data_IF_186310589861
#
_entry.id   IF_186310589861
#
_cell.length_a   1.000
_cell.length_b   1.000
_cell.length_c   1.000
_cell.angle_alpha   90.00
_cell.angle_beta   90.00
_cell.angle_gamma   90.00
#
_symmetry.space_group_name_H-M   'P 1'
#
loop_
_entity.id
_entity.type
_entity.pdbx_description
1 polymer ?
#
# COMPACT_ATOMS: atom_id res chain seq x y z
N UNK A 1 -19.64 -10.18 -43.60
CA UNK A 1 -18.57 -9.38 -44.26
C UNK A 1 -17.70 -9.36 -44.02
N UNK A 2 -16.68 -10.28 -44.63
CA UNK A 2 -15.56 -10.69 -44.42
C UNK A 2 -14.57 -9.12 -45.30
N UNK A 3 -13.77 -8.59 -43.99
CA UNK A 3 -13.01 -7.79 -44.60
C UNK A 3 -12.09 -8.21 -45.47
N UNK A 4 -11.70 -8.08 -46.94
CA UNK A 4 -10.21 -8.35 -47.66
C UNK A 4 -9.49 -7.46 -47.21
N UNK A 5 -8.23 -8.35 -46.45
CA UNK A 5 -7.21 -7.33 -46.62
C UNK A 5 -6.49 -6.48 -47.54
N UNK A 6 -6.73 -6.97 -48.71
CA UNK A 6 -6.42 -6.40 -49.85
C UNK A 6 -7.50 -5.60 -50.57
N UNK A 7 -8.53 -4.72 -50.13
CA UNK A 7 -8.83 -3.60 -50.53
C UNK A 7 -9.40 -2.62 -49.17
N UNK A 8 -9.23 -1.38 -50.12
CA UNK A 8 -9.12 0.19 -49.51
C UNK A 8 -10.37 0.63 -50.18
N UNK A 9 -11.39 0.96 -49.34
CA UNK A 9 -12.32 2.28 -50.07
C UNK A 9 -11.64 3.45 -49.03
N UNK A 10 -11.26 4.68 -50.55
CA UNK A 10 -11.06 6.13 -49.75
C UNK A 10 -12.08 7.21 -50.79
N UNK A 11 -12.91 8.27 -50.00
CA UNK A 11 -13.15 8.57 -50.86
C UNK A 11 -14.36 7.93 -51.82
N UNK A 12 -15.40 7.29 -51.57
CA UNK A 12 -15.97 6.09 -52.61
C UNK A 12 -15.24 5.74 -53.82
N UNK A 13 -13.71 5.51 -53.86
CA UNK A 13 -13.01 4.64 -54.92
C UNK A 13 -12.40 3.75 -53.90
N UNK A 14 -12.60 2.35 -54.72
CA UNK A 14 -12.31 1.46 -54.23
C UNK A 14 -11.02 0.66 -55.16
N UNK A 15 -9.80 1.02 -54.18
CA UNK A 15 -8.15 0.26 -54.57
C UNK A 15 -7.80 -1.03 -54.24
N UNK A 16 -7.25 -2.19 -54.96
CA UNK A 16 -7.04 -2.98 -55.17
C UNK A 16 -5.70 -2.93 -54.39
N UNK A 17 -5.40 -3.44 -53.52
CA UNK A 17 -3.68 -3.06 -52.61
C UNK A 17 -2.72 -4.25 -53.57
N UNK A 18 -3.56 -4.94 -54.01
CA UNK A 18 -2.51 -6.34 -54.85
C UNK A 18 -1.83 -5.62 -55.86
N UNK A 19 -2.60 -4.68 -56.54
CA UNK A 19 -2.28 -4.51 -58.10
C UNK A 19 -1.04 -3.02 -57.73
N UNK A 20 -1.13 -2.43 -56.43
CA UNK A 20 -0.59 -1.67 -56.27
C UNK A 20 0.66 -1.46 -56.23
N UNK A 21 1.83 -0.56 -56.48
CA UNK A 21 3.25 -0.17 -56.16
C UNK A 21 3.58 0.06 -55.08
N UNK A 22 4.58 -0.48 -54.03
CA UNK A 22 4.60 -0.51 -52.80
C UNK A 22 4.88 1.25 -52.27
N UNK A 23 4.98 2.47 -52.99
CA UNK A 23 4.83 3.37 -52.50
C UNK A 23 3.77 3.90 -52.56
N UNK A 24 2.97 3.58 -53.64
CA UNK A 24 1.05 3.98 -53.64
C UNK A 24 0.52 3.53 -52.64
N UNK A 25 0.65 2.26 -52.31
CA UNK A 25 0.38 1.10 -51.13
C UNK A 25 0.23 1.46 -50.18
N UNK A 26 1.65 2.57 -49.50
CA UNK A 26 1.96 3.07 -48.57
C UNK A 26 1.03 4.39 -48.50
N UNK A 27 0.94 5.07 -50.00
CA UNK A 27 -0.08 6.48 -49.51
C UNK A 27 -1.09 6.39 -49.43
N UNK A 28 -1.55 4.90 -49.96
CA UNK A 28 -3.14 4.84 -50.05
C UNK A 28 -3.53 4.57 -48.26
N UNK A 29 -2.57 3.65 -47.93
CA UNK A 29 -2.74 3.39 -46.59
C UNK A 29 -2.75 4.36 -45.27
N UNK A 30 -2.06 5.45 -45.66
CA UNK A 30 -1.67 6.59 -44.91
C UNK A 30 -2.31 7.83 -45.02
N UNK A 31 -3.62 7.82 -46.46
CA UNK A 31 -4.59 8.57 -46.64
C UNK A 31 -5.48 8.14 -45.27
N UNK A 32 -5.99 6.50 -45.61
CA UNK A 32 -6.73 6.12 -45.30
C UNK A 32 -6.63 6.16 -43.64
N UNK A 33 -5.27 6.15 -42.87
CA UNK A 33 -5.44 6.33 -41.58
C UNK A 33 -5.44 8.08 -41.48
N UNK A 34 -5.18 8.72 -41.99
CA UNK A 34 -5.59 10.35 -41.79
C UNK A 34 -6.75 10.65 -41.76
N UNK A 35 -7.47 10.06 -42.96
CA UNK A 35 -8.97 10.27 -42.93
C UNK A 35 -9.91 9.60 -41.72
N UNK A 36 -9.39 8.34 -41.25
CA UNK A 36 -9.96 7.63 -40.02
C UNK A 36 -9.36 8.60 -38.76
N UNK A 37 -8.67 9.42 -38.73
CA UNK A 37 -8.24 10.23 -37.48
C UNK A 37 -8.76 11.49 -37.74
N UNK A 38 -9.44 11.55 -38.87
CA UNK A 38 -9.87 12.87 -39.07
C UNK A 38 -10.92 13.48 -37.83
N UNK A 39 -10.45 14.35 -37.12
CA UNK A 39 -11.73 15.03 -35.95
C UNK A 39 -11.44 14.03 -34.82
N UNK A 40 -10.62 12.82 -34.81
CA UNK A 40 -10.52 12.08 -33.45
C UNK A 40 -9.52 13.01 -32.72
N UNK A 41 -8.87 13.58 -32.90
CA UNK A 41 -8.09 15.18 -31.99
C UNK A 41 -9.24 15.22 -31.24
N UNK A 42 -9.90 16.29 -31.90
CA UNK A 42 -10.90 17.22 -31.17
C UNK A 42 -11.86 16.37 -29.89
N UNK A 43 -11.87 14.75 -30.25
CA UNK A 43 -12.54 14.10 -29.30
C UNK A 43 -11.57 13.20 -28.32
N UNK A 44 -10.35 13.20 -28.77
CA UNK A 44 -9.65 12.82 -27.37
C UNK A 44 -9.63 14.25 -26.27
N UNK A 45 -9.09 15.30 -27.21
CA UNK A 45 -9.37 16.42 -26.32
C UNK A 45 -10.55 16.63 -25.45
N UNK A 46 -11.44 16.49 -25.82
CA UNK A 46 -12.84 16.81 -24.98
C UNK A 46 -12.79 15.66 -24.09
N UNK A 47 -12.73 14.46 -24.02
CA UNK A 47 -12.27 13.05 -23.07
C UNK A 47 -11.08 13.39 -22.04
N UNK A 48 -10.40 14.12 -22.65
CA UNK A 48 -9.40 14.64 -21.80
C UNK A 48 -9.37 15.73 -20.78
N UNK A 49 -10.09 16.52 -21.59
CA UNK A 49 -10.63 17.69 -20.25
C UNK A 49 -11.65 17.19 -19.57
N UNK A 50 -12.61 16.77 -19.90
CA UNK A 50 -13.17 16.37 -19.21
C UNK A 50 -13.08 15.17 -17.80
N UNK A 51 -11.94 14.10 -18.35
CA UNK A 51 -11.42 13.77 -17.33
C UNK A 51 -10.34 14.85 -16.31
N UNK A 52 -10.18 15.64 -16.62
CA UNK A 52 -8.77 16.34 -16.04
C UNK A 52 -9.98 17.18 -15.19
N UNK A 53 -10.74 17.60 -15.98
CA UNK A 53 -11.86 18.40 -14.70
C UNK A 53 -11.90 17.33 -13.45
N UNK A 54 -12.64 16.48 -14.01
CA UNK A 54 -13.17 15.49 -13.43
C UNK A 54 -12.09 15.11 -11.96
N UNK A 55 -11.05 14.95 -12.94
CA UNK A 55 -9.88 14.51 -11.35
C UNK A 55 -9.73 15.44 -10.39
N UNK A 56 -9.47 16.99 -11.00
CA UNK A 56 -9.24 18.16 -10.06
C UNK A 56 -10.42 18.24 -9.10
N UNK A 57 -11.76 17.81 -9.45
CA UNK A 57 -12.62 18.27 -8.80
C UNK A 57 -12.69 17.00 -7.27
N UNK A 58 -12.26 15.80 -8.22
CA UNK A 58 -12.44 14.54 -7.07
C UNK A 58 -11.40 14.95 -6.23
N UNK A 59 -10.30 15.03 -6.50
CA UNK A 59 -9.15 15.80 -5.86
C UNK A 59 -9.60 16.60 -4.76
N UNK A 60 -9.94 17.94 -5.27
CA UNK A 60 -10.52 19.21 -3.88
C UNK A 60 -11.89 18.39 -2.97
N UNK A 61 -12.37 17.89 -3.58
CA UNK A 61 -13.73 16.51 -2.29
C UNK A 61 -12.92 15.47 -1.48
N UNK A 62 -12.02 15.00 -1.95
CA UNK A 62 -10.88 14.22 -1.19
C UNK A 62 -10.00 15.00 -0.37
N UNK A 63 -9.68 15.66 -0.61
CA UNK A 63 -8.79 16.92 0.35
C UNK A 63 -9.80 17.68 1.32
N UNK A 64 -10.51 18.51 0.80
CA UNK A 64 -11.77 19.12 1.73
C UNK A 64 -12.17 17.68 2.94
N UNK A 65 -12.62 16.22 2.26
CA UNK A 65 -13.35 15.34 2.84
C UNK A 65 -12.11 15.43 4.17
N UNK A 66 -10.94 14.88 3.41
CA UNK A 66 -9.80 14.37 4.74
C UNK A 66 -9.35 15.54 5.84
N UNK A 67 -9.67 16.98 5.45
CA UNK A 67 -9.57 18.02 6.68
C UNK A 67 -10.85 17.57 7.47
N UNK A 68 -11.98 17.89 6.69
CA UNK A 68 -13.01 17.54 7.97
C UNK A 68 -13.64 16.61 8.70
N UNK A 69 -13.11 15.70 7.91
CA UNK A 69 -13.68 14.08 8.70
C UNK A 69 -12.96 13.14 8.35
N UNK A 70 -11.94 13.55 8.79
CA UNK A 70 -10.27 12.46 8.70
C UNK A 70 -10.74 10.91 9.31
N UNK A 71 -11.54 10.30 9.99
CA UNK A 71 -11.73 9.39 10.69
C UNK A 71 -12.72 8.43 9.46
N UNK A 72 -13.29 9.31 8.86
CA UNK A 72 -14.54 8.60 7.78
C UNK A 72 -13.74 8.62 6.63
N UNK A 73 -13.04 9.51 6.44
CA UNK A 73 -12.17 9.36 5.11
C UNK A 73 -10.91 8.02 5.05
N UNK A 74 -10.57 7.96 6.41
CA UNK A 74 -9.81 6.73 6.40
C UNK A 74 -10.32 5.63 6.00
N UNK A 75 -11.41 5.58 7.14
CA UNK A 75 -12.33 4.55 6.73
C UNK A 75 -12.65 3.89 5.26
N UNK A 76 -13.39 4.61 4.81
CA UNK A 76 -13.93 4.64 3.49
C UNK A 76 -13.01 4.42 2.38
N UNK A 77 -11.61 4.43 2.33
CA UNK A 77 -10.47 4.42 1.69
C UNK A 77 -9.52 3.11 2.10
N UNK A 78 -10.03 2.85 3.28
CA UNK A 78 -9.17 1.60 3.53
C UNK A 78 -10.46 0.29 2.96
N UNK A 79 -11.99 0.73 3.05
CA UNK A 79 -12.93 -0.39 2.79
C UNK A 79 -12.56 -0.07 1.21
N UNK A 80 -12.88 0.73 0.75
CA UNK A 80 -12.66 0.89 -0.98
C UNK A 80 -11.27 0.27 -1.52
N UNK A 81 -10.27 0.48 -1.49
CA UNK A 81 -9.14 -0.30 -0.99
C UNK A 81 -8.64 -1.38 -1.26
N UNK A 82 -9.77 -1.89 -0.17
CA UNK A 82 -9.70 -3.45 0.13
C UNK A 82 -10.98 -4.28 -1.02
N UNK A 83 -11.67 -3.66 -1.13
CA UNK A 83 -12.96 -4.11 -1.79
C UNK A 83 -12.51 -3.93 -2.93
N UNK A 84 -12.23 -2.75 -4.02
CA UNK A 84 -11.81 -3.14 -5.27
C UNK A 84 -11.47 -4.19 -6.04
N UNK A 85 -9.58 -4.08 -5.78
CA UNK A 85 -9.42 -5.07 -6.68
C UNK A 85 -9.64 -6.84 -6.07
N UNK A 86 -10.99 -6.65 -5.45
CA UNK A 86 -11.81 -8.30 -4.81
C UNK A 86 -12.99 -8.45 -6.01
N UNK A 87 -13.63 -7.35 -6.07
CA UNK A 87 -14.51 -6.77 -6.73
C UNK A 87 -13.99 -7.20 -8.47
N UNK A 88 -13.31 -6.70 -8.92
CA UNK A 88 -12.85 -6.76 -9.85
C UNK A 88 -12.42 -8.05 -10.26
N UNK A 89 -11.40 -8.68 -9.44
CA UNK A 89 -10.95 -10.44 -9.37
C UNK A 89 -12.24 -11.16 -9.42
N UNK A 90 -12.97 -10.84 -9.27
CA UNK A 90 -14.60 -11.84 -8.91
C UNK A 90 -14.83 -11.34 -10.49
N UNK A 91 -15.00 -10.21 -11.02
CA UNK A 91 -15.63 -9.88 -12.36
C UNK A 91 -14.81 -10.69 -13.34
N UNK A 92 -13.68 -10.70 -13.16
CA UNK A 92 -12.31 -11.39 -14.14
C UNK A 92 -12.17 -12.76 -14.07
N UNK A 93 -12.83 -13.25 -12.89
CA UNK A 93 -12.94 -14.75 -12.74
C UNK A 93 -11.06 -15.38 -12.26
N UNK A 94 -10.77 -14.47 -11.67
CA UNK A 94 -9.38 -14.67 -11.06
C UNK A 94 -9.12 -15.70 -9.74
N UNK A 95 -9.57 -17.08 -9.79
CA UNK A 95 -9.79 -17.89 -8.67
C UNK A 95 -8.65 -17.90 -7.57
N UNK A 96 -7.16 -17.45 -7.98
CA UNK A 96 -5.80 -17.17 -7.06
C UNK A 96 -5.94 -16.23 -6.16
N UNK A 97 -6.32 -14.85 -6.72
CA UNK A 97 -6.23 -13.98 -6.60
C UNK A 97 -7.49 -14.17 -4.95
N UNK A 98 -8.48 -14.10 -5.15
CA UNK A 98 -9.98 -14.63 -4.37
C UNK A 98 -9.23 -14.98 -3.46
N UNK A 99 -8.56 -16.52 -3.46
CA UNK A 99 -8.00 -17.34 -2.39
C UNK A 99 -7.52 -16.68 -1.88
N UNK A 100 -5.85 -16.13 -2.33
CA UNK A 100 -5.06 -15.46 -1.07
C UNK A 100 -5.74 -14.54 -0.38
N UNK A 101 -6.39 -12.98 -1.11
CA UNK A 101 -7.67 -12.72 -0.25
C UNK A 101 -8.43 -13.14 0.50
N UNK A 102 -9.02 -14.34 0.60
CA UNK A 102 -9.60 -14.39 1.66
C UNK A 102 -9.05 -15.09 2.92
N UNK A 103 -7.70 -15.78 2.65
CA UNK A 103 -7.07 -16.12 3.48
C UNK A 103 -6.25 -14.71 4.60
N UNK A 104 -5.76 -13.87 3.94
CA UNK A 104 -5.48 -12.40 4.06
C UNK A 104 -6.95 -11.88 4.93
N UNK A 105 -7.70 -11.46 4.78
CA UNK A 105 -8.54 -11.03 5.08
C UNK A 105 -9.43 -11.71 6.63
N UNK A 106 -9.48 -13.11 6.68
CA UNK A 106 -9.56 -14.09 7.56
C UNK A 106 -8.69 -13.53 8.65
N UNK A 107 -7.57 -13.99 8.43
CA UNK A 107 -6.40 -13.72 9.38
C UNK A 107 -6.42 -12.29 10.18
N UNK A 108 -6.61 -11.27 9.01
CA UNK A 108 -6.28 -9.87 9.20
C UNK A 108 -7.80 -9.38 10.30
N UNK A 109 -8.95 -10.04 9.83
CA UNK A 109 -10.12 -9.89 10.32
C UNK A 109 -9.88 -10.96 12.38
N UNK A 110 -9.25 -11.64 12.29
CA UNK A 110 -9.11 -12.14 13.64
C UNK A 110 -8.00 -11.57 14.26
N UNK A 111 -7.07 -10.96 13.71
CA UNK A 111 -6.19 -9.49 14.51
C UNK A 111 -6.61 -8.48 15.05
N UNK A 112 -8.12 -7.95 13.75
CA UNK A 112 -8.72 -7.04 14.41
C UNK A 112 -9.32 -6.88 15.51
N UNK A 113 -10.24 -8.12 15.59
CA UNK A 113 -10.96 -8.79 16.65
C UNK A 113 -10.06 -8.58 18.09
N UNK A 114 -9.39 -9.68 17.91
CA UNK A 114 -8.30 -9.53 18.95
C UNK A 114 -7.78 -8.41 19.48
N UNK A 115 -7.58 -7.29 18.40
CA UNK A 115 -7.02 -5.77 19.52
C UNK A 115 -8.03 -4.83 19.23
N UNK A 116 -9.72 -5.42 19.19
CA UNK A 116 -10.61 -4.69 19.65
C UNK A 116 -11.41 -5.37 20.98
N UNK A 117 -11.28 -6.23 21.40
CA UNK A 117 -11.56 -6.91 23.01
C UNK A 117 -11.89 -5.74 23.62
N UNK A 118 -12.41 -5.54 24.69
CA UNK A 118 -12.25 -4.87 25.94
C UNK A 118 -11.08 -5.02 26.75
N UNK A 119 -11.09 -6.09 27.17
CA UNK A 119 -9.80 -6.56 28.04
C UNK A 119 -8.59 -7.35 26.97
N UNK A 120 -7.39 -6.61 26.72
CA UNK A 120 -6.78 -7.28 25.66
C UNK A 120 -5.73 -8.17 26.86
N UNK A 121 -5.05 -9.45 26.15
CA UNK A 121 -4.03 -10.26 26.93
C UNK A 121 -2.96 -10.03 26.64
N UNK A 122 -1.95 -10.37 27.45
CA UNK A 122 -0.88 -9.76 27.29
C UNK A 122 0.45 -9.74 26.09
N UNK A 123 -0.52 -11.23 25.33
CA UNK A 123 0.24 -11.74 24.70
C UNK A 123 -0.55 -10.89 22.98
N UNK A 124 -1.48 -9.94 22.99
CA UNK A 124 -1.87 -10.17 21.52
C UNK A 124 -1.31 -8.52 21.39
N UNK A 125 -0.58 -7.79 21.52
CA UNK A 125 0.24 -7.11 21.06
C UNK A 125 1.34 -7.00 20.18
N UNK A 126 1.91 -8.45 20.84
CA UNK A 126 2.63 -9.17 20.15
C UNK A 126 2.37 -9.74 18.80
N UNK A 127 1.21 -10.56 19.11
CA UNK A 127 0.71 -11.81 17.86
C UNK A 127 0.31 -10.18 16.96
N UNK A 128 -0.30 -9.60 16.35
CA UNK A 128 -1.00 -8.29 16.34
C UNK A 128 0.49 -8.09 15.02
N UNK A 129 1.52 -7.12 16.05
CA UNK A 129 2.78 -6.48 15.60
C UNK A 129 3.56 -7.81 14.37
N UNK A 130 3.66 -9.35 15.06
CA UNK A 130 4.32 -10.06 14.76
C UNK A 130 3.55 -9.98 12.93
N UNK A 131 2.20 -10.31 13.02
CA UNK A 131 1.59 -10.46 12.00
C UNK A 131 1.92 -9.54 10.75
N UNK A 132 1.40 -8.46 11.29
CA UNK A 132 1.89 -7.18 10.16
C UNK A 132 3.39 -7.19 9.71
N UNK A 133 3.80 -6.94 10.75
CA UNK A 133 5.59 -7.23 10.41
C UNK A 133 5.87 -8.34 9.12
N UNK A 134 5.29 -9.55 9.38
CA UNK A 134 5.44 -10.59 8.17
C UNK A 134 4.95 -10.12 6.81
N UNK A 135 3.47 -9.56 7.37
CA UNK A 135 3.21 -9.46 6.00
C UNK A 135 3.97 -8.52 4.80
N UNK A 136 4.13 -7.16 5.67
CA UNK A 136 4.83 -6.90 5.16
C UNK A 136 5.92 -6.68 4.68
N UNK A 137 6.88 -8.26 5.80
CA UNK A 137 8.26 -8.13 4.96
C UNK A 137 7.98 -8.59 3.61
N UNK A 138 7.03 -9.91 3.80
CA UNK A 138 6.49 -10.96 2.28
C UNK A 138 6.06 -9.95 1.22
N UNK A 139 5.63 -8.83 1.31
CA UNK A 139 5.16 -7.78 0.39
C UNK A 139 6.11 -6.34 -0.36
N UNK A 140 7.21 -6.55 1.20
CA UNK A 140 8.35 -5.85 0.51
C UNK A 140 9.50 -6.65 -0.25
N UNK A 141 9.27 -7.97 0.01
CA UNK A 141 10.08 -8.88 -0.97
C UNK A 141 10.03 -8.64 -2.36
N UNK A 142 8.36 -8.88 -2.18
CA UNK A 142 7.72 -9.37 -3.47
C UNK A 142 7.39 -7.82 -4.50
N UNK A 143 7.21 -6.65 -3.70
CA UNK A 143 7.41 -5.10 -4.62
C UNK A 143 8.62 -5.04 -5.14
N UNK A 144 9.68 -4.74 -4.50
CA UNK A 144 11.32 -4.53 -4.88
C UNK A 144 11.49 -6.07 -5.54
N UNK A 145 11.24 -7.00 -5.31
CA UNK A 145 11.75 -8.22 -6.18
C UNK A 145 11.14 -8.26 -7.83
N UNK A 146 10.04 -7.80 -7.44
CA UNK A 146 9.00 -7.12 -9.11
C UNK A 146 9.96 -6.59 -9.73
N UNK A 147 9.88 -5.23 -8.42
CA UNK A 147 10.32 -4.07 -9.66
C UNK A 147 11.57 -4.33 -10.03
N UNK A 148 12.44 -5.11 -9.52
CA UNK A 148 14.30 -5.33 -10.12
C UNK A 148 14.03 -5.96 -11.57
N UNK A 149 13.00 -7.17 -11.43
CA UNK A 149 12.79 -8.03 -12.51
C UNK A 149 12.13 -6.99 -13.63
N UNK A 150 11.17 -6.57 -13.23
CA UNK A 150 10.76 -5.35 -14.00
C UNK A 150 11.82 -4.74 -14.95
N UNK A 151 12.45 -3.94 -14.26
CA UNK A 151 13.59 -3.00 -14.73
C UNK A 151 14.67 -3.80 -15.34
N UNK A 152 15.09 -5.67 -14.95
CA UNK A 152 16.43 -6.25 -16.14
C UNK A 152 15.23 -6.59 -16.75
N UNK A 153 14.10 -6.84 -17.01
CA UNK A 153 13.14 -7.28 -18.60
C UNK A 153 13.45 -5.91 -19.50
N UNK A 154 13.34 -4.46 -19.05
CA UNK A 154 13.25 -3.27 -19.85
C UNK A 154 14.76 -3.41 -20.23
N UNK A 155 16.12 -3.73 -19.63
CA UNK A 155 16.81 -3.86 -20.47
C UNK A 155 17.59 -5.05 -21.08
N UNK A 156 16.53 -5.92 -21.32
CA UNK A 156 16.84 -7.34 -22.22
C UNK A 156 17.41 -8.16 -21.55
N UNK A 157 18.04 -7.90 -20.34
CA UNK A 157 19.19 -9.25 -19.76
C UNK A 157 18.20 -10.24 -19.18
N UNK A 158 16.66 -10.25 -19.41
CA UNK A 158 16.44 -11.52 -19.41
C UNK A 158 16.49 -12.55 -20.23
N UNK A 159 16.93 -11.89 -21.02
CA UNK A 159 17.69 -12.50 -22.53
C UNK A 159 18.93 -13.65 -21.97
N UNK A 160 19.68 -13.41 -21.06
CA UNK A 160 20.51 -13.81 -20.89
C UNK A 160 20.19 -15.21 -19.77
N UNK A 161 18.97 -15.24 -19.05
CA UNK A 161 19.05 -16.16 -17.86
C UNK A 161 17.69 -17.27 -18.83
N UNK A 162 17.55 -16.81 -20.08
CA UNK A 162 16.90 -18.26 -21.61
C UNK A 162 14.65 -17.44 -20.48
N UNK A 163 14.65 -16.81 -20.03
CA UNK A 163 13.54 -15.85 -19.66
C UNK A 163 12.64 -15.74 -21.13
N UNK A 164 11.78 -16.06 -21.34
CA UNK A 164 10.62 -15.29 -22.36
C UNK A 164 10.35 -13.81 -21.91
N UNK A 165 10.51 -12.80 -22.76
CA UNK A 165 10.35 -11.76 -22.38
C UNK A 165 8.95 -11.36 -21.74
N UNK A 166 7.82 -11.80 -22.41
CA UNK A 166 6.68 -11.89 -22.23
C UNK A 166 6.38 -12.55 -20.56
N UNK A 167 7.18 -13.80 -20.63
CA UNK A 167 6.32 -14.17 -18.65
C UNK A 167 6.98 -13.30 -17.87
N UNK A 168 8.45 -12.79 -18.08
CA UNK A 168 9.03 -12.21 -17.05
C UNK A 168 8.55 -10.54 -17.11
N UNK A 169 7.93 -10.06 -17.96
CA UNK A 169 6.44 -8.92 -17.74
C UNK A 169 5.57 -9.01 -17.47
N UNK A 170 4.96 -10.54 -17.37
CA UNK A 170 3.43 -10.84 -16.66
C UNK A 170 4.00 -11.22 -15.16
N UNK A 171 5.39 -11.62 -14.77
CA UNK A 171 5.60 -12.38 -13.49
C UNK A 171 6.14 -11.03 -12.53
N UNK A 172 6.97 -10.04 -13.02
CA UNK A 172 7.14 -8.75 -12.52
C UNK A 172 6.00 -8.08 -12.32
N UNK A 173 4.94 -7.66 -13.34
CA UNK A 173 3.79 -6.92 -12.69
C UNK A 173 2.49 -7.88 -11.91
N UNK A 174 2.90 -8.73 -11.62
CA UNK A 174 2.22 -9.38 -10.88
C UNK A 174 2.75 -9.36 -9.66
N UNK A 175 3.58 -9.87 -9.35
CA UNK A 175 4.59 -9.96 -8.15
C UNK A 175 4.68 -8.24 -7.26
N UNK A 176 4.79 -7.31 -8.44
CA UNK A 176 4.89 -5.95 -7.87
C UNK A 176 2.89 -5.44 -7.45
N UNK A 177 2.21 -6.40 -8.12
CA UNK A 177 0.70 -5.86 -7.99
C UNK A 177 0.51 -6.53 -6.89
N UNK A 178 0.87 -7.79 -6.35
CA UNK A 178 0.95 -8.17 -5.19
C UNK A 178 1.83 -7.48 -3.74
N UNK A 179 2.31 -7.10 -4.06
CA UNK A 179 3.40 -6.37 -3.35
C UNK A 179 2.94 -4.98 -2.60
N UNK A 180 2.47 -4.12 -3.85
CA UNK A 180 1.95 -3.03 -3.22
C UNK A 180 0.91 -2.99 -2.93
N UNK A 181 -0.48 -3.77 -3.68
CA UNK A 181 -1.59 -4.13 -2.82
C UNK A 181 -1.38 -4.59 -1.17
N UNK A 182 -1.13 -5.74 -0.80
CA UNK A 182 -1.08 -6.51 -0.11
C UNK A 182 -0.39 -5.58 1.58
N UNK A 183 0.94 -5.16 0.46
CA UNK A 183 1.61 -3.95 1.18
C UNK A 183 1.14 -2.69 2.04
N UNK A 184 0.40 -2.04 1.56
CA UNK A 184 -0.31 -0.83 1.56
C UNK A 184 -1.42 -1.04 2.09
N UNK A 185 -2.36 -2.20 2.34
CA UNK A 185 -2.83 -2.64 2.96
C UNK A 185 -3.18 -3.23 4.42
N UNK A 186 -1.89 -3.89 4.60
CA UNK A 186 -1.68 -4.19 5.38
C UNK A 186 -1.01 -2.88 6.68
N UNK A 187 -0.05 -2.24 5.86
CA UNK A 187 0.08 -0.73 6.70
C UNK A 187 -0.92 -0.25 7.10
N UNK A 188 -2.17 -0.08 6.51
CA UNK A 188 -3.74 0.82 7.30
C UNK A 188 -4.09 -0.11 8.22
N UNK A 189 -4.41 -1.42 8.13
CA UNK A 189 -4.72 -2.34 9.28
C UNK A 189 -3.80 -2.32 9.94
N UNK A 190 -2.64 -2.47 9.86
CA UNK A 190 -1.81 -2.10 11.53
C UNK A 190 -1.71 -1.17 11.97
N UNK A 191 -2.35 0.15 11.42
CA UNK A 191 -2.33 1.35 11.84
C UNK A 191 -3.65 1.43 12.96
N UNK A 192 -4.67 0.92 11.88
CA UNK A 192 -6.28 0.75 13.07
C UNK A 192 -5.95 -0.11 14.07
N UNK A 193 -5.58 -1.34 13.90
CA UNK A 193 -5.04 -1.77 14.93
C UNK A 193 -3.95 -1.18 15.91
N UNK A 194 -2.98 -0.53 15.87
CA UNK A 194 -2.32 0.17 17.16
C UNK A 194 -3.17 1.16 17.48
N UNK A 195 -4.05 2.14 16.86
CA UNK A 195 -5.37 2.82 17.51
C UNK A 195 -5.89 2.34 18.38
N UNK A 196 -6.45 1.02 17.76
CA UNK A 196 -7.07 0.45 18.84
C UNK A 196 -6.33 -0.26 20.26
N UNK A 197 -5.32 -1.06 20.07
CA UNK A 197 -4.55 -1.04 21.03
C UNK A 197 -4.03 0.54 21.94
N UNK A 198 -3.67 1.33 21.45
CA UNK A 198 -3.40 2.54 22.04
C UNK A 198 -4.30 2.92 22.85
N UNK A 199 -5.70 2.92 22.50
CA UNK A 199 -6.46 3.58 23.42
C UNK A 199 -7.01 2.85 24.70
N UNK A 200 -6.32 1.53 24.66
CA UNK A 200 -6.81 0.72 26.34
C UNK A 200 -5.38 0.43 26.83
N UNK A 201 -4.30 1.16 25.84
CA UNK A 201 -2.73 0.94 26.86
C UNK A 201 -2.64 2.32 27.38
N UNK A 202 -2.74 3.17 26.88
CA UNK A 202 -2.83 4.90 27.47
C UNK A 202 -3.38 5.03 28.27
N UNK A 203 -2.56 5.28 29.38
CA UNK A 203 -3.21 5.30 31.29
C UNK A 203 -3.78 7.00 31.28
N UNK A 204 -3.58 7.93 30.64
CA UNK A 204 -3.82 9.36 30.76
C UNK A 204 -5.05 8.84 31.32
N UNK A 205 -5.53 9.93 32.22
CA UNK A 205 -6.92 10.14 32.76
C UNK A 205 -6.71 12.20 32.39
N UNK A 206 -7.73 12.52 31.85
CA UNK A 206 -8.38 13.94 31.95
C UNK A 206 -7.50 14.40 33.17
N UNK A 207 -8.61 14.11 33.55
CA UNK A 207 -8.82 15.00 35.43
C UNK A 207 -8.61 14.14 36.56
N UNK A 208 -7.91 13.72 36.91
CA UNK A 208 -7.57 12.71 38.31
C UNK A 208 -5.85 12.05 38.25
N UNK A 209 -5.63 11.60 39.54
CA UNK A 209 -4.75 10.25 40.11
C UNK A 209 -4.86 9.47 39.36
N UNK A 210 -4.02 8.91 38.74
CA UNK A 210 -3.56 7.70 37.97
C UNK A 210 -4.03 6.42 38.88
N UNK A 211 -5.36 5.75 38.53
CA UNK A 211 -5.58 4.57 39.75
C UNK A 211 -4.42 3.31 39.12
N UNK A 212 -3.71 3.48 38.81
CA UNK A 212 -2.96 2.40 38.02
C UNK A 212 -1.50 2.77 37.86
N UNK A 213 -1.10 3.18 38.78
CA UNK A 213 0.61 2.84 39.29
C UNK A 213 1.50 1.12 38.27
N UNK A 214 1.83 1.50 36.88
CA UNK A 214 2.39 -0.05 36.27
C UNK A 214 3.83 -0.23 37.29
N UNK A 215 3.82 -1.39 37.47
CA UNK A 215 5.10 -1.27 38.21
C UNK A 215 6.19 -1.03 37.01
N UNK A 216 7.44 -0.23 37.59
CA UNK A 216 8.66 -0.14 36.50
C UNK A 216 9.14 -1.15 35.66
N UNK A 217 9.40 -2.22 36.26
CA UNK A 217 9.32 -3.95 35.78
C UNK A 217 8.87 -4.37 34.61
N UNK A 218 7.23 -3.93 34.49
CA UNK A 218 6.71 -4.47 33.19
C UNK A 218 6.54 -3.55 32.05
N UNK A 219 6.62 -4.13 30.89
CA UNK A 219 6.18 -3.27 29.96
C UNK A 219 4.86 -2.98 29.61
N UNK A 220 4.65 -1.61 29.26
CA UNK A 220 3.27 -1.53 29.23
C UNK A 220 2.47 -1.58 27.98
N UNK A 221 3.45 -2.20 26.84
CA UNK A 221 2.60 -2.36 25.87
C UNK A 221 2.17 -4.01 25.96
N UNK A 222 2.67 -4.66 25.95
CA UNK A 222 2.62 -6.75 26.03
C UNK A 222 2.40 -6.93 27.73
N UNK A 223 2.58 -6.30 29.14
CA UNK A 223 2.45 -5.97 30.28
C UNK A 223 3.14 -7.64 30.63
N UNK A 224 4.02 -7.51 30.25
CA UNK A 224 5.28 -8.83 30.68
C UNK A 224 6.02 -7.94 31.43
N UNK A 225 6.92 -8.80 32.23
CA UNK A 225 8.43 -8.23 32.67
C UNK A 225 9.51 -8.36 32.11
N UNK A 226 9.99 -7.10 31.85
CA UNK A 226 10.97 -7.23 31.62
C UNK A 226 12.52 -7.76 31.44
N UNK A 227 12.43 -8.32 32.93
CA UNK A 227 13.67 -9.17 33.34
C UNK A 227 13.28 -10.53 33.60
N UNK A 228 12.45 -10.84 32.89
CA UNK A 228 12.16 -12.69 33.00
C UNK A 228 12.80 -12.67 31.34
N UNK A 229 12.65 -11.78 30.98
CA UNK A 229 13.01 -12.53 28.91
C UNK A 229 14.36 -12.29 28.81
N UNK A 230 15.14 -12.88 29.60
CA UNK A 230 16.65 -12.51 29.39
C UNK A 230 17.41 -12.71 28.02
N UNK A 231 16.78 -12.95 26.85
CA UNK A 231 17.05 -13.08 25.49
C UNK A 231 16.32 -11.91 24.86
N UNK A 232 15.72 -11.02 25.27
CA UNK A 232 15.29 -9.59 24.59
C UNK A 232 15.41 -8.18 25.08
N UNK A 233 16.48 -7.87 24.40
CA UNK A 233 16.88 -6.49 24.47
C UNK A 233 15.73 -5.29 24.77
N UNK A 234 16.03 -4.52 26.25
CA UNK A 234 15.29 -3.51 26.53
C UNK A 234 15.64 -1.98 25.83
N UNK A 235 14.81 -1.14 25.68
CA UNK A 235 14.99 0.11 25.07
C UNK A 235 14.53 1.07 26.31
N UNK A 236 14.97 2.26 26.56
CA UNK A 236 14.82 2.96 27.47
C UNK A 236 14.53 4.44 26.69
N UNK A 237 13.13 5.00 26.88
CA UNK A 237 13.11 6.31 26.10
C UNK A 237 13.48 7.32 26.73
N UNK A 238 13.68 8.82 26.34
CA UNK A 238 14.36 9.72 26.76
C UNK A 238 13.25 10.31 28.05
N UNK A 239 11.56 10.04 28.20
CA UNK A 239 10.57 9.86 28.87
C UNK A 239 11.02 9.00 30.24
N UNK A 240 12.50 8.47 30.07
CA UNK A 240 13.26 7.07 31.22
C UNK A 240 11.95 6.06 31.53
N UNK A 241 10.72 5.93 30.69
CA UNK A 241 9.96 4.96 30.56
C UNK A 241 10.52 3.83 29.60
N UNK A 242 10.80 2.16 30.40
CA UNK A 242 11.63 1.34 29.68
C UNK A 242 10.25 0.23 28.99
N UNK A 243 10.78 -0.36 27.75
CA UNK A 243 9.81 -0.98 27.54
C UNK A 243 10.77 -1.94 26.12
N UNK A 244 10.14 -3.32 25.57
CA UNK A 244 11.01 -4.20 24.66
C UNK A 244 11.16 -3.53 23.75
N UNK A 245 11.81 -4.09 23.14
CA UNK A 245 13.00 -3.12 21.78
C UNK A 245 11.60 -4.38 21.16
N UNK A 246 11.15 -4.79 20.41
CA UNK A 246 10.33 -5.59 19.70
C UNK A 246 8.83 -5.13 19.85
N UNK A 247 8.53 -4.70 21.32
CA UNK A 247 7.22 -4.00 21.23
C UNK A 247 7.03 -2.51 21.66
N UNK A 248 8.04 -1.79 21.00
CA UNK A 248 8.38 -0.32 20.82
C UNK A 248 8.73 0.01 19.57
N UNK A 249 9.37 -1.32 19.01
CA UNK A 249 9.48 -0.90 17.39
C UNK A 249 8.45 -1.45 16.69
N UNK A 250 7.23 -2.23 17.16
CA UNK A 250 6.12 -2.31 16.50
C UNK A 250 4.97 -1.20 16.86
N UNK A 251 5.10 -0.98 17.78
CA UNK A 251 4.12 1.15 18.41
C UNK A 251 4.49 1.72 17.22
N UNK A 252 6.19 1.93 17.08
CA UNK A 252 6.85 3.37 16.38
C UNK A 252 6.70 3.21 14.96
N UNK A 253 7.11 2.16 14.40
CA UNK A 253 7.13 1.66 13.06
C UNK A 253 5.88 1.31 12.60
N UNK A 254 5.48 0.03 13.37
CA UNK A 254 4.32 -0.95 12.52
C UNK A 254 2.83 0.18 12.78
N UNK A 255 2.71 0.47 14.03
CA UNK A 255 1.45 1.87 14.46
C UNK A 255 1.72 2.66 14.03
N UNK A 256 2.89 3.00 13.74
CA UNK A 256 3.23 4.82 13.03
C UNK A 256 2.44 5.72 14.29
N UNK A 257 3.04 4.98 15.44
CA UNK A 257 3.05 6.45 17.00
C UNK A 257 4.46 6.81 17.41
N UNK A 258 4.63 7.78 17.23
CA UNK A 258 5.62 8.82 17.37
C UNK A 258 5.68 9.21 18.85
N UNK A 259 4.44 8.85 19.58
CA UNK A 259 4.92 8.86 21.43
C UNK A 259 4.71 8.02 22.16
N UNK A 260 5.01 8.34 23.23
CA UNK A 260 5.64 7.23 24.79
C UNK A 260 3.90 6.83 24.90
N UNK A 261 4.01 5.44 24.68
CA UNK A 261 2.35 4.61 25.51
C UNK A 261 1.83 5.26 26.62
N UNK A 262 3.00 5.25 27.94
CA UNK A 262 2.93 5.69 29.21
C UNK A 262 2.27 7.08 29.24
N UNK A 263 3.47 8.30 29.01
CA UNK A 263 2.98 9.84 29.41
C UNK A 263 2.58 10.31 28.31
N UNK A 264 2.98 9.32 26.70
CA UNK A 264 2.62 10.42 25.30
C UNK A 264 3.65 11.48 25.24
N UNK A 265 4.78 11.91 25.54
CA UNK A 265 5.62 12.22 25.61
C UNK A 265 6.23 11.90 23.87
N UNK A 266 6.91 12.65 23.01
CA UNK A 266 6.69 12.27 21.52
C UNK A 266 8.80 11.76 21.79
N UNK A 267 8.67 10.71 20.97
CA UNK A 267 10.29 9.88 21.10
C UNK A 267 11.14 10.13 20.04
N UNK A 268 12.05 10.47 19.96
CA UNK A 268 12.73 10.96 18.98
C UNK A 268 13.93 9.66 18.06
N UNK A 269 12.64 9.03 17.21
CA UNK A 269 12.73 8.17 16.53
C UNK A 269 14.17 7.84 15.72
N UNK A 270 14.70 8.99 15.38
CA UNK A 270 16.05 8.61 14.76
C UNK A 270 17.53 8.51 15.85
N UNK A 271 17.15 8.92 16.92
CA UNK A 271 18.20 8.07 18.07
C UNK A 271 17.73 6.88 18.70
N UNK A 272 16.42 6.94 18.78
CA UNK A 272 16.16 5.36 19.31
C UNK A 272 16.49 4.28 17.87
N UNK A 273 16.68 4.38 16.81
CA UNK A 273 16.71 3.86 15.75
C UNK A 273 17.30 3.49 15.06
N UNK A 274 18.65 3.61 15.53
CA UNK A 274 20.66 3.29 14.86
C UNK A 274 20.89 2.58 13.76
N UNK A 275 20.25 1.37 14.41
CA UNK A 275 20.77 -0.28 13.54
C UNK A 275 20.29 -0.63 12.37
N UNK A 276 20.78 -0.99 11.63
CA UNK A 276 20.37 -1.26 9.96
C UNK A 276 19.91 -2.26 9.52
N UNK A 277 18.56 -2.93 9.90
CA UNK A 277 17.51 -3.39 9.79
C UNK A 277 16.21 -2.39 9.84
N UNK A 278 17.16 -1.08 10.42
CA UNK A 278 16.16 0.03 10.08
C UNK A 278 16.14 0.80 8.53
N UNK A 279 16.90 -0.07 7.82
CA UNK A 279 17.40 0.41 6.59
C UNK A 279 16.05 0.23 5.55
N UNK A 280 15.44 -1.39 5.53
CA UNK A 280 13.80 -1.65 4.90
C UNK A 280 12.84 -0.62 5.66
N UNK A 281 13.58 -0.47 6.97
CA UNK A 281 11.57 0.03 7.43
C UNK A 281 11.94 2.05 7.75
N UNK A 282 13.18 2.13 8.01
CA UNK A 282 13.16 3.66 8.18
C UNK A 282 13.10 4.38 7.66
N UNK A 283 12.77 4.22 6.09
CA UNK A 283 12.52 5.38 5.06
C UNK A 283 11.36 5.48 4.91
N UNK A 284 10.27 4.89 5.51
CA UNK A 284 8.28 5.21 5.43
C UNK A 284 8.07 6.20 6.86
N UNK A 285 9.14 6.24 7.53
CA UNK A 285 8.71 7.06 8.94
C UNK A 285 9.17 8.88 8.90
N UNK A 286 9.86 8.71 6.97
CA UNK A 286 10.71 9.91 7.69
C UNK A 286 9.98 10.89 6.38
N UNK A 287 8.81 10.64 5.73
CA UNK A 287 8.02 11.54 4.73
C UNK A 287 6.92 11.77 4.98
N UNK A 288 5.98 11.32 6.40
CA UNK A 288 5.32 12.03 6.70
C UNK A 288 4.98 13.20 8.23
N UNK A 289 6.40 13.42 8.40
CA UNK A 289 6.03 14.22 9.66
C UNK A 289 6.47 15.76 9.06
N UNK A 290 6.20 16.30 7.87
CA UNK A 290 6.12 17.59 7.43
C UNK A 290 5.01 18.06 6.94
N UNK A 291 3.95 18.26 8.41
CA UNK A 291 2.96 19.11 8.11
C UNK A 291 2.42 19.10 9.83
N UNK A 292 3.45 19.78 10.26
CA UNK A 292 2.94 20.31 11.89
C UNK A 292 3.17 21.38 12.41
N UNK A 293 3.31 22.75 11.51
CA UNK A 293 3.19 23.62 11.25
C UNK A 293 2.49 24.73 10.92
N UNK A 294 1.33 25.03 10.74
CA UNK A 294 0.49 25.99 10.86
C UNK A 294 -0.43 26.32 11.74
N UNK A 295 -0.37 27.35 12.72
CA UNK A 295 -1.35 28.17 13.53
C UNK A 295 -1.62 27.42 14.65
#
# INVERSE_FOLDING_TARGET
MGDNPNVVVLNNVTYHLSELSAEEKFRIEHLKYHEDHKGHEKMHLEMFLVAFVSLLFCQLVLMFWKQRHFRSYQLVTLVAMWLVPFIYSVLAEFPRFIFVWVLFSLTTGVMVYLASKKRISTTTPRRVYRWFLFIHTVSYVLGVGGYVLLVLTFFQVNLLFLLPTKVSVDLSLLALFYGLYYGVIARDFAEVCTNKLAAQISYRVPQGMPVRRLDPSVCSICKSNLTSDSSEKVHRLNCTHVFHDFCIRGWCIIGKKDTCPYCNEKVNLKQTFTNPLGTVFGRMATCDSGCSSCA
#
